data_IF_855778871691
#
_entry.id   IF_855778871691
#
_cell.length_a   1.000
_cell.length_b   1.000
_cell.length_c   1.000
_cell.angle_alpha   90.00
_cell.angle_beta   90.00
_cell.angle_gamma   90.00
#
_symmetry.space_group_name_H-M   'P 1'
#
loop_
_entity.id
_entity.type
_entity.pdbx_description
1 polymer ?
#
# COMPACT_ATOMS: atom_id res chain seq x y z
N UNK A 1 -15.33 5.09 -17.91
CA UNK A 1 -14.70 4.34 -17.41
C UNK A 1 -13.38 3.34 -17.81
N UNK A 2 -13.75 3.01 -19.02
CA UNK A 2 -12.69 1.64 -19.49
C UNK A 2 -11.33 2.54 -19.93
N UNK A 3 -11.54 3.75 -20.66
CA UNK A 3 -10.56 5.27 -21.20
C UNK A 3 -9.39 4.64 -19.92
N UNK A 4 -9.40 4.69 -18.54
CA UNK A 4 -8.75 4.72 -17.80
C UNK A 4 -7.24 3.41 -17.83
N UNK A 5 -8.49 2.26 -18.47
CA UNK A 5 -7.35 1.22 -18.99
C UNK A 5 -6.75 1.26 -20.19
N UNK A 6 -6.94 2.67 -20.91
CA UNK A 6 -6.20 2.30 -22.40
C UNK A 6 -7.60 1.64 -23.14
N UNK A 7 -8.98 1.59 -23.11
CA UNK A 7 -9.76 0.30 -23.62
C UNK A 7 -10.80 1.55 -24.12
N UNK A 8 -11.21 1.24 -25.34
CA UNK A 8 -12.02 1.78 -25.85
C UNK A 8 -13.45 0.80 -26.25
N UNK A 9 -12.67 -0.23 -26.08
CA UNK A 9 -14.25 -1.63 -26.40
C UNK A 9 -15.08 -1.59 -25.05
N UNK A 10 -16.28 -2.42 -25.49
CA UNK A 10 -17.36 -3.11 -24.38
C UNK A 10 -16.60 -4.15 -23.93
N UNK A 11 -16.46 -4.83 -23.98
CA UNK A 11 -15.77 -6.49 -23.42
C UNK A 11 -15.40 -5.75 -21.94
N UNK A 12 -16.04 -7.16 -21.04
CA UNK A 12 -16.21 -7.19 -19.72
C UNK A 12 -17.01 -5.62 -19.14
N UNK A 13 -17.46 -4.66 -19.93
CA UNK A 13 -17.74 -3.29 -19.11
C UNK A 13 -19.14 -3.62 -18.23
N UNK A 14 -19.91 -4.57 -17.91
CA UNK A 14 -21.02 -5.25 -16.99
C UNK A 14 -20.38 -5.63 -15.80
N UNK A 15 -18.90 -6.19 -15.99
CA UNK A 15 -18.67 -6.96 -15.29
C UNK A 15 -17.82 -5.99 -13.99
N UNK A 16 -17.21 -4.89 -14.82
CA UNK A 16 -16.32 -3.92 -14.19
C UNK A 16 -17.48 -3.21 -13.56
N UNK A 17 -18.70 -2.40 -14.22
CA UNK A 17 -19.66 -1.70 -13.61
C UNK A 17 -20.30 -2.52 -12.58
N UNK A 18 -20.12 -3.65 -12.37
CA UNK A 18 -20.73 -4.38 -11.30
C UNK A 18 -20.09 -4.26 -10.57
N UNK A 19 -18.20 -4.99 -10.23
CA UNK A 19 -17.47 -4.33 -9.34
C UNK A 19 -17.45 -3.14 -9.15
N UNK A 20 -17.64 -1.81 -9.82
CA UNK A 20 -17.59 -0.62 -9.18
C UNK A 20 -18.51 -0.37 -8.30
N UNK A 21 -19.74 -0.87 -8.55
CA UNK A 21 -20.75 -0.39 -8.23
C UNK A 21 -21.06 -1.53 -6.85
N UNK A 22 -20.23 -2.53 -6.78
CA UNK A 22 -20.08 -3.26 -5.34
C UNK A 22 -19.22 -2.59 -4.04
N UNK A 23 -18.21 -2.55 -4.88
CA UNK A 23 -17.34 -1.43 -4.20
C UNK A 23 -17.82 -0.32 -3.18
N UNK A 24 -18.57 0.70 -4.15
CA UNK A 24 -19.12 1.84 -4.07
C UNK A 24 -19.73 1.99 -2.79
N UNK A 25 -20.50 -0.10 -2.36
CA UNK A 25 -21.62 -0.19 -1.21
C UNK A 25 -20.54 -0.41 0.36
N UNK A 26 -19.40 0.01 -0.13
CA UNK A 26 -18.59 -0.32 1.10
C UNK A 26 -17.88 1.08 1.46
N UNK A 27 -17.03 1.63 0.15
CA UNK A 27 -16.45 2.97 0.41
C UNK A 27 -17.64 4.15 0.26
N UNK A 28 -16.89 5.31 0.89
CA UNK A 28 -17.86 6.40 1.11
C UNK A 28 -16.62 7.26 0.03
N UNK A 29 -15.87 7.71 0.42
CA UNK A 29 -14.63 8.93 -0.31
C UNK A 29 -13.20 7.93 0.83
N UNK A 30 -12.33 8.52 -0.59
CA UNK A 30 -10.62 8.14 -0.70
C UNK A 30 -10.38 10.18 -0.37
N UNK A 31 -9.82 10.18 0.72
CA UNK A 31 -9.44 11.23 1.10
C UNK A 31 -7.46 11.35 1.59
N UNK A 32 -7.06 12.47 1.16
CA UNK A 32 -5.51 12.84 1.49
C UNK A 32 -4.90 11.75 1.06
N UNK A 33 -5.81 11.78 -0.52
CA UNK A 33 -4.33 11.13 -1.59
C UNK A 33 -2.86 11.11 -1.93
N UNK A 34 -2.15 10.64 -1.91
CA UNK A 34 -0.73 10.84 -1.97
C UNK A 34 -0.15 9.86 -3.19
N UNK A 35 0.16 10.51 -4.48
CA UNK A 35 1.24 9.29 -5.41
C UNK A 35 2.57 9.44 -5.40
N UNK A 36 3.08 7.92 -4.99
CA UNK A 36 4.31 8.18 -5.27
C UNK A 36 4.60 6.80 -6.55
N UNK A 37 5.26 8.33 -7.23
CA UNK A 37 5.83 7.77 -8.91
C UNK A 37 7.28 6.91 -9.33
N UNK A 38 7.13 5.88 -9.59
CA UNK A 38 8.94 5.19 -10.18
C UNK A 38 8.89 5.80 -11.48
N UNK A 39 10.19 5.04 -12.46
CA UNK A 39 10.07 4.24 -13.76
C UNK A 39 9.38 2.82 -13.76
N UNK A 40 9.14 2.78 -14.73
CA UNK A 40 8.37 1.23 -14.62
C UNK A 40 9.46 0.83 -15.93
N UNK A 41 8.98 -0.39 -15.95
CA UNK A 41 9.98 -1.84 -16.41
C UNK A 41 10.22 -1.31 -18.21
N UNK A 42 8.97 -0.72 -19.17
CA UNK A 42 9.17 -0.02 -20.29
C UNK A 42 9.64 1.98 -20.33
N UNK A 43 10.07 2.11 -21.16
CA UNK A 43 10.51 3.61 -21.24
C UNK A 43 9.77 4.56 -20.54
N UNK A 44 8.18 4.57 -21.52
CA UNK A 44 6.77 5.05 -21.40
C UNK A 44 5.95 4.63 -20.45
N UNK A 45 6.75 3.76 -19.28
CA UNK A 45 5.77 3.25 -18.05
C UNK A 45 6.21 3.66 -17.03
N UNK A 46 5.28 3.52 -15.90
CA UNK A 46 5.78 4.13 -14.10
C UNK A 46 5.11 2.83 -13.38
N UNK A 47 5.37 2.68 -12.36
CA UNK A 47 5.51 2.06 -11.07
C UNK A 47 4.48 3.13 -10.39
N UNK A 48 3.40 3.36 -9.69
CA UNK A 48 2.60 4.36 -9.16
C UNK A 48 2.15 3.62 -7.82
N UNK A 49 2.57 4.13 -6.55
CA UNK A 49 2.11 3.65 -5.56
C UNK A 49 1.11 4.73 -5.04
N UNK A 50 -0.16 4.21 -4.67
CA UNK A 50 -1.48 4.93 -4.04
C UNK A 50 -1.62 5.09 -2.90
N UNK A 51 -1.25 5.92 -1.81
CA UNK A 51 -1.86 5.99 -0.41
C UNK A 51 -2.68 6.63 -0.54
N UNK A 52 -3.59 6.54 0.29
CA UNK A 52 -4.82 7.21 0.70
C UNK A 52 -5.68 6.95 1.97
N UNK A 53 -6.53 8.00 2.54
CA UNK A 53 -7.37 7.58 3.44
C UNK A 53 -8.79 7.13 3.02
N UNK A 54 -8.94 5.65 3.75
CA UNK A 54 -10.38 5.37 3.31
C UNK A 54 -11.35 5.58 4.44
N UNK A 55 -12.52 6.42 3.63
CA UNK A 55 -13.71 6.72 4.21
C UNK A 55 -14.82 5.16 4.00
N UNK A 56 -15.11 4.55 4.84
CA UNK A 56 -16.17 3.40 4.83
C UNK A 56 -17.33 3.64 5.46
N UNK A 57 -18.48 3.29 4.41
CA UNK A 57 -19.89 3.59 4.62
C UNK A 57 -19.83 3.36 6.60
N UNK A 58 -20.67 3.92 7.16
CA UNK A 58 -21.37 4.07 8.06
C UNK A 58 -20.06 3.60 9.60
N UNK A 59 -18.56 3.80 9.01
CA UNK A 59 -17.54 4.03 10.14
C UNK A 59 -17.24 5.57 10.13
N UNK A 60 -16.74 6.05 11.20
CA UNK A 60 -16.32 7.26 11.63
C UNK A 60 -14.83 7.59 11.20
N UNK A 61 -14.31 6.32 11.77
CA UNK A 61 -12.75 6.04 11.26
C UNK A 61 -12.60 5.98 10.28
N UNK A 62 -11.41 6.90 9.70
CA UNK A 62 -10.71 6.57 8.27
C UNK A 62 -9.54 5.62 8.36
N UNK A 63 -9.12 4.90 7.33
CA UNK A 63 -8.19 4.17 7.64
C UNK A 63 -7.51 3.78 6.37
N UNK A 64 -6.38 3.99 6.81
CA UNK A 64 -5.08 4.33 5.81
C UNK A 64 -4.49 2.97 4.78
N UNK A 65 -5.13 3.10 3.22
CA UNK A 65 -5.26 1.74 2.24
C UNK A 65 -3.58 2.44 1.03
N UNK A 66 -3.03 1.53 1.06
CA UNK A 66 -2.01 1.52 0.03
C UNK A 66 -2.20 0.60 -0.55
N UNK A 67 -2.55 1.31 -1.96
CA UNK A 67 -2.28 0.56 -3.62
C UNK A 67 -1.22 0.76 -4.49
N UNK A 68 -1.66 -0.08 -5.25
CA UNK A 68 -0.35 0.16 -6.91
C UNK A 68 -1.14 0.20 -8.15
N UNK A 69 -0.41 0.82 -9.26
CA UNK A 69 -0.91 0.79 -10.61
C UNK A 69 0.49 0.41 -11.78
N UNK A 70 0.43 -0.61 -12.20
CA UNK A 70 1.23 0.00 -13.32
C UNK A 70 0.89 0.83 -14.15
N UNK A 71 1.25 1.83 -14.58
CA UNK A 71 0.86 3.47 -15.80
C UNK A 71 1.65 3.27 -17.03
N UNK A 72 1.08 3.01 -18.18
CA UNK A 72 1.49 2.95 -19.31
C UNK A 72 1.06 4.74 -19.86
N UNK A 73 2.22 5.58 -21.06
CA UNK A 73 1.85 6.64 -21.42
C UNK A 73 1.88 6.22 -23.02
N UNK A 74 0.65 6.48 -23.47
CA UNK A 74 1.10 6.07 -25.11
C UNK A 74 -0.95 6.93 -25.41
N UNK A 75 -0.83 7.63 -26.51
CA UNK A 75 0.70 8.32 -27.29
C UNK A 75 1.35 9.13 -26.51
N UNK A 76 2.20 10.08 -26.10
CA UNK A 76 2.51 10.98 -25.48
C UNK A 76 1.66 11.68 -24.56
N UNK A 77 2.14 12.11 -23.15
CA UNK A 77 0.90 12.64 -22.55
C UNK A 77 -0.46 11.81 -22.39
N UNK A 78 -0.42 10.84 -23.06
CA UNK A 78 -2.20 10.26 -22.33
C UNK A 78 -1.42 8.59 -21.73
N UNK A 79 -2.01 8.68 -20.36
CA UNK A 79 -1.70 7.65 -19.69
C UNK A 79 -2.77 6.88 -19.06
N UNK A 80 -2.62 5.51 -19.44
CA UNK A 80 -3.53 4.50 -19.12
C UNK A 80 -2.76 3.60 -18.09
N UNK A 81 -3.81 2.86 -16.92
CA UNK A 81 -3.62 1.71 -16.06
C UNK A 81 -3.64 0.24 -17.20
N UNK A 82 -2.82 -0.20 -16.78
CA UNK A 82 -2.31 -1.73 -17.14
C UNK A 82 -3.18 -2.44 -16.49
N UNK A 83 -3.92 -3.17 -17.03
CA UNK A 83 -4.59 -4.32 -15.63
C UNK A 83 -4.07 -5.21 -15.89
N UNK A 84 -3.70 -6.01 -14.44
CA UNK A 84 -2.86 -7.09 -13.66
C UNK A 84 -2.52 -8.30 -14.30
N UNK A 85 -3.62 -8.41 -14.89
CA UNK A 85 -3.29 -10.04 -15.89
C UNK A 85 -2.99 -9.55 -16.95
N UNK A 86 -3.01 -8.19 -17.63
CA UNK A 86 -2.86 -8.22 -18.87
C UNK A 86 -0.62 -7.57 -18.94
N UNK A 87 -0.73 -7.22 -17.46
CA UNK A 87 1.10 -7.16 -17.31
C UNK A 87 1.87 -8.15 -17.95
N UNK A 88 2.64 -8.10 -18.23
CA UNK A 88 4.12 -9.21 -18.16
C UNK A 88 4.70 -9.90 -17.70
N UNK A 89 5.36 -10.61 -17.34
CA UNK A 89 6.19 -11.53 -16.41
C UNK A 89 7.63 -10.73 -16.02
N UNK A 90 7.78 -9.93 -16.93
CA UNK A 90 9.16 -9.05 -16.47
C UNK A 90 8.28 -7.82 -15.63
N UNK A 91 7.62 -7.00 -15.98
CA UNK A 91 6.62 -5.76 -15.45
C UNK A 91 6.31 -5.83 -14.37
N UNK A 92 5.62 -7.43 -14.14
CA UNK A 92 5.33 -8.05 -12.46
C UNK A 92 6.52 -8.05 -11.69
N UNK A 93 7.74 -8.53 -11.96
CA UNK A 93 8.26 -8.97 -11.13
C UNK A 93 9.25 -7.73 -11.20
N UNK A 94 9.23 -6.68 -11.84
CA UNK A 94 9.93 -5.36 -11.69
C UNK A 94 8.74 -4.62 -10.18
N UNK A 95 7.52 -4.20 -10.65
CA UNK A 95 6.49 -3.91 -9.86
C UNK A 95 7.23 -4.73 -8.44
N UNK A 96 7.48 -5.80 -8.31
CA UNK A 96 7.57 -6.69 -6.60
C UNK A 96 9.57 -6.09 -6.55
N UNK A 97 10.25 -6.03 -7.12
CA UNK A 97 11.63 -5.28 -7.17
C UNK A 97 11.03 -4.29 -6.96
N UNK A 98 10.35 -2.88 -6.98
CA UNK A 98 10.56 -1.90 -6.79
C UNK A 98 9.40 -1.70 -5.14
N UNK A 99 8.82 -2.75 -4.78
CA UNK A 99 8.15 -2.78 -3.47
C UNK A 99 8.81 -3.39 -2.44
N UNK A 100 10.21 -3.27 -3.06
CA UNK A 100 11.25 -4.22 -2.18
C UNK A 100 12.29 -2.99 -1.84
N UNK A 101 12.24 -1.92 -2.18
CA UNK A 101 13.00 -0.51 -2.18
C UNK A 101 12.79 -0.11 -0.54
N UNK A 102 13.73 0.32 -0.09
CA UNK A 102 13.94 0.34 1.61
C UNK A 102 12.69 2.15 1.72
N UNK A 103 12.30 3.07 0.55
CA UNK A 103 11.05 3.76 1.08
C UNK A 103 9.84 3.13 1.00
N UNK A 104 9.75 2.10 -0.07
CA UNK A 104 8.43 2.02 -0.17
C UNK A 104 7.91 0.52 0.75
N UNK A 105 9.29 -0.09 1.52
CA UNK A 105 9.34 -0.73 2.60
C UNK A 105 8.91 -0.01 3.84
N UNK A 106 9.43 1.15 4.03
CA UNK A 106 9.29 2.33 5.30
C UNK A 106 7.67 2.79 5.11
N UNK A 107 7.38 3.24 3.68
CA UNK A 107 5.88 4.05 3.37
C UNK A 107 4.95 2.64 4.36
N UNK A 108 4.94 1.55 3.83
CA UNK A 108 3.89 0.42 4.01
C UNK A 108 4.13 0.04 5.83
N UNK A 109 5.65 -0.24 6.16
CA UNK A 109 5.59 -0.13 7.78
C UNK A 109 4.79 1.09 8.34
N UNK A 110 4.61 2.09 8.00
CA UNK A 110 3.96 3.22 8.69
C UNK A 110 2.58 3.26 8.28
N UNK A 111 2.34 2.64 7.13
CA UNK A 111 0.84 2.42 6.97
C UNK A 111 0.19 1.74 7.64
N UNK A 112 0.72 0.46 7.85
CA UNK A 112 0.31 -0.58 8.73
C UNK A 112 0.10 -0.25 10.26
N UNK A 113 1.28 0.37 10.75
CA UNK A 113 1.13 0.98 12.27
C UNK A 113 -0.03 2.11 12.11
N UNK A 114 -0.43 2.98 11.23
CA UNK A 114 -1.20 3.66 11.67
C UNK A 114 -2.78 3.04 11.17
N UNK A 115 -2.89 2.33 10.17
CA UNK A 115 -3.93 1.46 10.72
C UNK A 115 -4.20 0.40 11.51
N UNK A 116 -3.13 -0.04 12.01
CA UNK A 116 -3.58 -0.90 13.41
C UNK A 116 -3.79 0.17 14.85
N UNK A 117 -3.62 1.11 14.69
CA UNK A 117 -4.08 2.41 15.53
C UNK A 117 -5.43 2.42 15.59
N UNK A 118 -5.90 2.89 14.14
CA UNK A 118 -7.24 3.02 13.44
C UNK A 118 -8.40 1.88 14.43
N UNK A 119 -7.72 0.63 13.87
CA UNK A 119 -8.84 -0.55 13.89
C UNK A 119 -8.84 -0.95 15.20
N UNK A 120 -7.97 -0.56 16.08
CA UNK A 120 -7.69 -0.39 17.60
C UNK A 120 -9.00 0.68 17.99
N UNK A 121 -8.74 1.63 17.80
CA UNK A 121 -9.69 3.00 18.12
C UNK A 121 -10.75 2.88 18.00
N UNK A 122 -11.45 2.13 16.90
CA UNK A 122 -12.59 2.24 16.39
C UNK A 122 -12.93 0.68 16.08
N UNK A 123 -14.09 -0.02 16.95
CA UNK A 123 -14.51 -1.49 16.86
C UNK A 123 -15.06 -1.24 15.62
N UNK A 124 -16.26 -0.65 15.22
CA UNK A 124 -17.01 -1.03 13.87
C UNK A 124 -16.06 -1.54 12.65
N UNK A 125 -14.63 -0.70 12.84
CA UNK A 125 -13.46 -0.50 11.61
C UNK A 125 -12.97 -2.32 11.98
N UNK A 126 -12.54 -2.34 13.20
CA UNK A 126 -11.58 -3.37 13.71
C UNK A 126 -12.56 -4.45 13.28
N UNK A 127 -13.67 -4.73 13.49
CA UNK A 127 -14.55 -5.67 13.00
C UNK A 127 -14.68 -6.00 11.76
N UNK A 128 -15.24 -4.85 10.84
CA UNK A 128 -14.74 -4.90 9.22
C UNK A 128 -13.58 -5.61 8.98
N UNK A 129 -12.55 -5.27 9.27
CA UNK A 129 -11.13 -5.79 9.00
C UNK A 129 -11.20 -7.61 8.95
N UNK A 130 -11.68 -7.70 10.70
CA UNK A 130 -11.70 -8.85 11.32
C UNK A 130 -12.36 -9.83 10.78
N UNK A 131 -13.60 -9.44 9.83
CA UNK A 131 -14.55 -10.49 8.90
C UNK A 131 -13.11 -10.72 7.49
N UNK A 132 -12.62 -9.65 7.26
CA UNK A 132 -12.02 -9.39 5.65
C UNK A 132 -11.23 -10.47 5.72
N UNK A 133 -10.28 -10.77 6.94
CA UNK A 133 -8.89 -11.64 7.33
C UNK A 133 -9.64 -12.95 7.61
N UNK A 134 -10.62 -12.99 7.95
CA UNK A 134 -11.29 -14.49 8.18
C UNK A 134 -11.53 -14.97 7.06
N UNK A 135 -12.18 -14.31 5.96
CA UNK A 135 -12.75 -14.49 4.30
C UNK A 135 -11.41 -14.49 3.56
N UNK A 136 -10.76 -14.17 3.48
CA UNK A 136 -9.44 -13.92 2.73
C UNK A 136 -8.92 -15.41 3.55
N UNK A 137 -8.90 -15.92 4.75
CA UNK A 137 -8.45 -17.32 4.92
C UNK A 137 -9.23 -18.59 4.45
N UNK A 138 -10.85 -18.28 4.00
CA UNK A 138 -11.49 -19.19 3.70
C UNK A 138 -11.32 -19.05 2.12
N UNK A 139 -10.64 -18.11 1.39
CA UNK A 139 -11.09 -18.01 -0.07
C UNK A 139 -9.64 -18.16 -0.70
N UNK A 140 -8.28 -19.12 -0.48
CA UNK A 140 -7.46 -19.15 -1.17
C UNK A 140 -7.58 -19.22 -2.77
N UNK A 141 -8.48 -18.74 -3.47
CA UNK A 141 -8.41 -18.64 -4.71
C UNK A 141 -9.02 -17.29 -5.68
N UNK A 142 -9.48 -16.08 -4.78
CA UNK A 142 -9.56 -15.02 -5.76
C UNK A 142 -9.20 -13.70 -4.33
N UNK A 143 -8.75 -13.90 -3.96
CA UNK A 143 -8.36 -12.77 -2.95
C UNK A 143 -6.31 -12.28 -3.17
N UNK A 144 -5.91 -13.27 -4.17
CA UNK A 144 -4.59 -12.42 -4.78
C UNK A 144 -4.25 -11.45 -5.58
N UNK A 145 -5.19 -10.78 -6.03
CA UNK A 145 -4.82 -9.74 -7.21
C UNK A 145 -4.88 -8.16 -6.77
N UNK A 146 -5.39 -7.93 -4.96
CA UNK A 146 -5.90 -6.40 -4.88
C UNK A 146 -4.85 -6.87 -3.71
N UNK A 147 -4.02 -6.72 -2.89
CA UNK A 147 -3.24 -6.50 -1.50
C UNK A 147 -2.40 -7.12 -1.28
N UNK A 148 -0.84 -6.91 -1.76
CA UNK A 148 0.03 -7.38 -1.96
C UNK A 148 1.01 -6.51 -0.52
N UNK A 149 0.83 -7.16 0.67
CA UNK A 149 1.34 -6.36 1.42
C UNK A 149 1.99 -8.04 2.00
N UNK A 150 3.47 -7.82 1.58
CA UNK A 150 4.09 -9.28 1.78
C UNK A 150 3.59 -9.44 3.27
N UNK A 151 3.31 -10.87 3.39
CA UNK A 151 3.57 -11.60 4.81
C UNK A 151 5.11 -12.12 4.42
N UNK A 152 5.91 -11.54 5.09
CA UNK A 152 7.23 -11.71 5.36
C UNK A 152 6.73 -12.68 6.97
N UNK A 153 6.69 -13.94 7.10
CA UNK A 153 6.54 -14.24 8.56
C UNK A 153 7.69 -15.21 8.35
N UNK A 154 8.95 -14.41 8.94
CA UNK A 154 10.04 -14.78 9.70
C UNK A 154 10.38 -15.79 10.66
N UNK A 155 10.29 -16.95 10.96
CA UNK A 155 9.71 -17.85 11.75
C UNK A 155 10.97 -17.20 13.16
N UNK A 156 10.62 -17.63 14.28
CA UNK A 156 11.66 -17.26 15.26
C UNK A 156 10.08 -18.63 16.38
N UNK A 157 11.60 -19.73 16.72
CA UNK A 157 10.38 -20.41 17.82
C UNK A 157 10.69 -19.90 18.91
N UNK A 158 9.20 -20.52 19.83
CA UNK A 158 9.54 -20.69 21.13
C UNK A 158 10.59 -20.78 21.99
N UNK A 159 11.11 -20.60 23.21
CA UNK A 159 12.12 -20.50 24.20
C UNK A 159 11.59 -20.22 24.87
N UNK A 160 11.00 -20.41 26.05
CA UNK A 160 10.74 -19.89 27.36
C UNK A 160 12.46 -19.41 28.47
N UNK A 161 12.15 -18.54 29.01
CA UNK A 161 12.28 -18.36 30.48
C UNK A 161 13.01 -17.24 31.37
N UNK A 162 12.29 -16.74 32.28
CA UNK A 162 13.54 -16.13 33.34
C UNK A 162 13.52 -14.47 33.39
N UNK A 163 12.77 -14.01 33.84
CA UNK A 163 13.13 -12.97 34.50
C UNK A 163 15.11 -12.41 35.40
N UNK A 164 15.63 -10.54 35.00
CA UNK A 164 15.88 -10.55 36.11
C UNK A 164 16.41 -8.85 35.73
N UNK A 165 16.21 -7.90 36.80
CA UNK A 165 16.13 -6.68 36.48
C UNK A 165 17.82 -6.21 36.94
N UNK A 166 18.03 -4.92 36.75
CA UNK A 166 19.33 -4.09 37.22
C UNK A 166 20.64 -4.49 37.10
N UNK A 167 21.80 -3.36 36.92
CA UNK A 167 21.74 -1.54 36.94
C UNK A 167 22.82 -1.66 36.02
N UNK A 168 22.59 0.01 36.08
CA UNK A 168 23.34 0.98 35.36
C UNK A 168 25.26 0.71 35.24
N UNK A 169 25.50 1.46 34.15
CA UNK A 169 27.13 2.41 34.78
C UNK A 169 27.22 2.76 33.60
N UNK A 170 27.47 4.14 33.43
CA UNK A 170 28.22 5.23 32.12
C UNK A 170 29.87 4.63 31.79
N UNK A 171 29.99 4.90 30.43
CA UNK A 171 31.28 6.02 30.19
C UNK A 171 31.65 5.90 29.12
N UNK A 172 31.64 7.02 28.63
CA UNK A 172 32.55 7.94 27.39
C UNK A 172 32.22 7.34 25.70
N UNK A 173 32.06 8.21 25.12
CA UNK A 173 32.53 8.83 24.18
C UNK A 173 33.22 8.32 22.35
N UNK A 174 32.86 8.97 22.15
CA UNK A 174 33.53 9.33 20.65
C UNK A 174 32.78 9.93 19.95
N UNK A 175 33.00 11.30 19.53
CA UNK A 175 32.29 12.18 18.54
C UNK A 175 32.52 12.10 17.05
N UNK A 176 31.30 12.06 16.51
CA UNK A 176 31.15 12.53 14.63
C UNK A 176 30.09 13.65 14.67
N UNK A 177 31.30 14.49 13.95
CA UNK A 177 30.40 15.86 13.81
C UNK A 177 29.99 15.68 12.59
N UNK A 178 28.51 16.24 12.19
CA UNK A 178 27.59 16.43 11.15
C UNK A 178 27.78 17.60 11.29
N UNK A 179 28.31 18.71 10.44
CA UNK A 179 28.05 20.49 9.95
C UNK A 179 26.31 19.77 9.24
N UNK A 180 25.60 21.13 9.93
CA UNK A 180 24.08 21.29 8.89
C UNK A 180 24.06 22.66 8.91
N UNK A 181 24.20 22.76 7.17
CA UNK A 181 24.33 24.57 7.06
C UNK A 181 22.65 24.69 6.52
N UNK A 182 22.05 25.31 7.54
CA UNK A 182 20.49 25.84 7.37
C UNK A 182 21.00 27.11 5.96
N UNK A 183 20.43 26.79 5.31
CA UNK A 183 20.18 28.17 4.32
C UNK A 183 18.67 29.03 4.92
N UNK A 184 18.99 29.34 5.09
CA UNK A 184 17.33 30.34 6.06
C UNK A 184 16.94 31.32 4.28
N UNK A 185 16.31 31.40 3.62
CA UNK A 185 15.98 32.08 2.27
C UNK A 185 14.72 32.83 3.08
N UNK A 186 15.04 34.41 3.42
CA UNK A 186 13.78 35.26 3.52
C UNK A 186 13.57 36.00 2.28
N UNK A 187 12.65 36.29 2.08
CA UNK A 187 12.23 37.15 0.93
C UNK A 187 10.67 37.46 1.33
#
# INVERSE_FOLDING_TARGET
MYNVFGRSDEDGLADLQTKLNDEAKVYESFDDTVTYVTKGYEPNSYVVFISSNVKFRDIDTKAPMLTWAYVMENPKDAFYMVENDKMTEDEKKYVDEVSKSEDIIALDAQMRKDLAAAVTSDIQLGTLYSIWVKNASTNETAAAAETSVAAETSSVESSEEESTVESITETTKNEANISIAETKSGN
#
